data_IF_995852521476
#
_entry.id   IF_995852521476
#
_cell.length_a   1.000
_cell.length_b   1.000
_cell.length_c   1.000
_cell.angle_alpha   90.00
_cell.angle_beta   90.00
_cell.angle_gamma   90.00
#
_symmetry.space_group_name_H-M   'P 1'
#
loop_
_entity.id
_entity.type
_entity.pdbx_description
1 polymer ?
#
# COMPACT_ATOMS: atom_id res chain seq x y z
N UNK A 1 2.94 -27.30 -17.68
CA UNK A 1 2.17 -26.14 -17.99
C UNK A 1 1.39 -25.28 -17.02
N UNK A 2 1.77 -24.44 -16.57
CA UNK A 2 0.77 -23.77 -15.66
C UNK A 2 -0.88 -23.25 -16.42
N UNK A 3 -2.23 -23.95 -16.74
CA UNK A 3 -3.10 -23.74 -17.82
C UNK A 3 -4.15 -22.53 -16.54
N UNK A 4 -3.95 -22.23 -15.34
CA UNK A 4 -4.76 -21.38 -14.15
C UNK A 4 -4.07 -19.95 -14.02
N UNK A 5 -4.74 -19.12 -13.96
CA UNK A 5 -3.90 -17.88 -13.29
C UNK A 5 -4.93 -17.14 -12.37
N UNK A 6 -4.88 -16.73 -11.36
CA UNK A 6 -5.51 -15.70 -10.21
C UNK A 6 -5.07 -14.80 -10.49
N UNK A 7 -6.09 -13.99 -10.84
CA UNK A 7 -6.13 -12.76 -11.49
C UNK A 7 -7.06 -12.15 -10.16
N UNK A 8 -6.33 -10.71 -9.98
CA UNK A 8 -6.53 -9.73 -8.87
C UNK A 8 -6.93 -8.49 -9.95
N UNK A 9 -8.12 -8.20 -9.92
CA UNK A 9 -9.06 -7.01 -10.54
C UNK A 9 -9.48 -5.47 -10.10
N UNK A 10 -8.84 -4.53 -10.27
CA UNK A 10 -9.56 -3.12 -9.29
C UNK A 10 -10.75 -2.48 -10.14
N UNK A 11 -11.86 -2.85 -9.80
CA UNK A 11 -13.20 -2.44 -10.34
C UNK A 11 -13.96 -1.01 -9.68
N UNK A 12 -14.47 -0.12 -9.49
CA UNK A 12 -16.00 0.64 -9.09
C UNK A 12 -16.77 0.90 -10.05
N UNK A 13 -17.44 2.32 -9.79
CA UNK A 13 -18.49 2.85 -10.52
C UNK A 13 -19.46 3.20 -9.95
N UNK A 14 -20.53 3.76 -10.40
CA UNK A 14 -21.90 3.51 -9.98
C UNK A 14 -21.74 2.37 -10.47
N UNK A 15 -23.24 1.63 -9.94
CA UNK A 15 -24.47 0.46 -10.35
C UNK A 15 -24.69 1.14 -11.50
N UNK A 16 -24.58 0.58 -12.38
CA UNK A 16 -25.28 0.06 -13.77
C UNK A 16 -26.07 -0.75 -13.98
N UNK A 17 -25.32 -2.23 -13.75
CA UNK A 17 -26.69 -3.14 -13.38
C UNK A 17 -26.76 -4.07 -12.23
N UNK A 18 -26.81 -5.91 -12.20
CA UNK A 18 -26.75 -6.49 -11.42
C UNK A 18 -27.05 -7.96 -12.03
N UNK A 19 -26.10 -9.03 -11.79
CA UNK A 19 -26.06 -10.18 -11.73
C UNK A 19 -26.57 -11.08 -10.94
N UNK A 20 -27.24 -11.87 -11.59
CA UNK A 20 -28.55 -13.20 -10.31
C UNK A 20 -27.47 -14.59 -10.89
N UNK A 21 -26.92 -15.13 -9.94
CA UNK A 21 -26.25 -16.29 -10.06
C UNK A 21 -26.62 -16.75 -8.76
N UNK A 22 -26.88 -18.27 -9.05
CA UNK A 22 -27.42 -19.41 -7.94
C UNK A 22 -25.83 -20.50 -7.65
N UNK A 23 -26.43 -20.63 -5.98
CA UNK A 23 -24.82 -21.41 -5.48
C UNK A 23 -25.97 -22.18 -4.17
N UNK A 24 -25.71 -23.33 -4.55
CA UNK A 24 -26.37 -24.35 -4.04
C UNK A 24 -28.06 -24.03 -4.00
N UNK A 25 -28.71 -23.94 -5.55
CA UNK A 25 -30.08 -23.81 -5.21
C UNK A 25 -30.35 -22.64 -4.52
N UNK A 26 -29.71 -21.63 -4.24
CA UNK A 26 -29.76 -20.24 -3.56
C UNK A 26 -29.17 -19.39 -4.18
N UNK A 27 -30.51 -17.96 -4.65
CA UNK A 27 -29.97 -17.23 -5.71
C UNK A 27 -29.46 -15.97 -5.18
N UNK A 28 -28.31 -15.45 -5.75
CA UNK A 28 -27.81 -14.13 -5.01
C UNK A 28 -27.68 -13.51 -6.52
N UNK A 29 -27.96 -11.83 -5.86
CA UNK A 29 -27.87 -10.87 -6.48
C UNK A 29 -26.51 -9.95 -5.97
N UNK A 30 -25.72 -9.75 -7.19
CA UNK A 30 -24.88 -9.22 -7.24
C UNK A 30 -24.38 -7.75 -8.11
N UNK A 31 -24.44 -6.64 -7.61
CA UNK A 31 -24.35 -5.29 -8.33
C UNK A 31 -23.17 -5.50 -9.35
N UNK A 32 -23.15 -4.74 -10.29
CA UNK A 32 -22.03 -4.09 -11.03
C UNK A 32 -21.98 -2.56 -11.39
N UNK A 33 -21.01 -2.05 -11.39
CA UNK A 33 -20.66 -1.26 -11.48
C UNK A 33 -19.54 -0.07 -12.77
N UNK A 34 -19.40 0.73 -13.12
CA UNK A 34 -19.12 1.56 -13.94
C UNK A 34 -17.68 2.34 -14.43
N UNK A 35 -16.90 1.93 -13.25
CA UNK A 35 -15.91 3.28 -12.76
C UNK A 35 -14.35 2.31 -12.51
N UNK A 36 -14.22 2.49 -11.14
CA UNK A 36 -12.61 2.20 -10.03
C UNK A 36 -12.54 1.86 -8.93
N UNK A 37 -12.07 0.41 -8.24
CA UNK A 37 -12.08 0.21 -6.71
C UNK A 37 -12.99 -1.17 -5.79
N UNK A 38 -12.56 -2.01 -6.25
CA UNK A 38 -12.71 -3.24 -5.59
C UNK A 38 -12.28 -3.83 -6.59
N UNK A 39 -11.21 -4.65 -5.67
CA UNK A 39 -10.50 -6.17 -6.03
C UNK A 39 -11.13 -7.49 -6.52
N UNK A 40 -11.20 -7.87 -7.22
CA UNK A 40 -11.58 -9.49 -7.88
C UNK A 40 -10.90 -10.13 -7.76
N UNK A 41 -10.95 -11.32 -7.08
CA UNK A 41 -10.00 -12.55 -7.45
C UNK A 41 -10.26 -13.50 -8.23
N UNK A 42 -10.37 -13.97 -9.21
CA UNK A 42 -11.03 -14.89 -10.39
C UNK A 42 -9.32 -15.92 -10.94
N UNK A 43 -9.61 -16.87 -10.72
CA UNK A 43 -9.17 -18.03 -11.24
C UNK A 43 -10.16 -18.16 -12.81
N UNK A 44 -8.61 -17.75 -13.80
CA UNK A 44 -9.41 -17.78 -15.11
C UNK A 44 -8.22 -18.90 -15.91
N UNK A 45 -8.49 -19.37 -16.86
CA UNK A 45 -7.89 -19.67 -18.09
C UNK A 45 -6.60 -18.98 -18.55
N UNK A 46 -5.37 -19.72 -18.94
CA UNK A 46 -4.23 -18.72 -18.96
C UNK A 46 -4.85 -18.16 -21.06
N UNK A 47 -5.16 -18.50 -21.51
CA UNK A 47 -5.83 -18.40 -22.76
C UNK A 47 -7.10 -17.44 -22.98
N UNK A 48 -7.73 -17.34 -21.76
CA UNK A 48 -8.66 -16.38 -21.54
C UNK A 48 -7.91 -15.04 -20.62
N UNK A 49 -6.88 -15.10 -19.75
CA UNK A 49 -6.12 -13.71 -19.90
C UNK A 49 -5.86 -13.33 -20.70
N UNK A 50 -5.20 -13.74 -21.73
CA UNK A 50 -4.29 -13.24 -23.03
C UNK A 50 -5.57 -12.19 -23.71
N UNK A 51 -6.92 -12.33 -23.37
CA UNK A 51 -8.06 -11.79 -24.20
C UNK A 51 -8.57 -10.81 -23.07
N UNK A 52 -8.20 -10.61 -22.40
CA UNK A 52 -8.97 -9.65 -21.13
C UNK A 52 -7.95 -8.26 -21.92
N UNK A 53 -8.67 -7.13 -22.36
CA UNK A 53 -7.60 -5.75 -22.24
C UNK A 53 -6.86 -5.69 -21.46
N UNK A 54 -5.52 -5.40 -21.67
CA UNK A 54 -4.47 -4.86 -21.09
C UNK A 54 -4.48 -3.57 -20.23
N UNK A 55 -4.68 -2.88 -20.36
CA UNK A 55 -4.89 -1.23 -19.98
C UNK A 55 -5.61 -1.30 -18.85
N UNK A 56 -6.36 -2.37 -18.39
CA UNK A 56 -7.09 -2.59 -17.06
C UNK A 56 -6.73 -3.60 -16.13
N UNK A 57 -5.62 -4.26 -16.60
CA UNK A 57 -4.69 -4.89 -14.91
C UNK A 57 -4.18 -4.69 -14.51
N UNK A 58 -4.13 -4.36 -13.09
CA UNK A 58 -3.21 -3.91 -11.98
C UNK A 58 -3.26 -4.88 -10.91
N UNK A 59 -2.91 -6.39 -11.26
CA UNK A 59 -2.72 -7.25 -10.44
C UNK A 59 -1.53 -7.97 -10.54
N UNK A 60 -1.24 -9.23 -9.33
CA UNK A 60 -0.56 -10.45 -9.36
C UNK A 60 -0.74 -11.46 -10.03
N UNK A 61 0.12 -11.82 -10.58
CA UNK A 61 0.13 -13.46 -11.04
C UNK A 61 0.34 -14.46 -10.65
N UNK A 62 -0.40 -15.54 -10.57
CA UNK A 62 0.63 -16.33 -9.43
C UNK A 62 0.06 -18.01 -10.49
N UNK A 63 1.36 -18.62 -11.32
CA UNK A 63 1.30 -20.10 -11.46
C UNK A 63 0.77 -20.88 -10.78
N UNK A 64 -0.62 -21.67 -11.34
CA UNK A 64 -0.61 -23.10 -10.27
C UNK A 64 -1.02 -24.26 -10.73
N UNK A 65 -0.74 -25.32 -10.86
CA UNK A 65 -1.06 -26.70 -11.33
C UNK A 65 -2.08 -26.77 -11.50
N UNK A 66 -2.67 -27.36 -12.29
CA UNK A 66 -4.33 -28.19 -12.51
C UNK A 66 -4.66 -28.84 -11.54
N UNK A 67 -3.70 -29.64 -11.70
CA UNK A 67 -4.24 -30.71 -10.50
C UNK A 67 -3.61 -30.35 -9.13
N UNK A 68 -3.19 -29.53 -8.94
CA UNK A 68 -3.80 -29.02 -7.36
C UNK A 68 -4.73 -28.13 -7.18
N UNK A 69 -5.79 -27.28 -8.25
CA UNK A 69 -6.65 -26.58 -8.16
C UNK A 69 -8.13 -27.50 -7.71
N UNK A 70 -7.85 -28.68 -9.10
CA UNK A 70 -8.88 -29.65 -8.72
C UNK A 70 -9.06 -30.56 -7.66
N UNK A 71 -7.81 -30.93 -6.98
CA UNK A 71 -8.00 -31.10 -5.93
C UNK A 71 -8.89 -30.55 -4.80
N UNK A 72 -8.38 -29.58 -4.46
CA UNK A 72 -9.23 -28.82 -3.09
C UNK A 72 -9.34 -27.10 -4.01
N UNK A 73 -10.58 -26.87 -4.71
CA UNK A 73 -10.95 -25.28 -5.40
C UNK A 73 -11.24 -24.62 -4.66
N UNK A 74 -12.16 -24.72 -3.39
CA UNK A 74 -11.84 -23.87 -2.01
C UNK A 74 -10.85 -23.32 -1.33
N UNK A 75 -10.03 -24.18 -1.50
CA UNK A 75 -8.37 -23.55 -1.58
C UNK A 75 -7.97 -22.11 -1.57
N UNK A 76 -8.87 -21.71 -3.03
CA UNK A 76 -8.37 -20.85 -3.94
C UNK A 76 -10.11 -20.03 -3.79
N UNK A 77 -10.79 -20.26 -3.31
CA UNK A 77 -12.13 -19.46 -3.39
C UNK A 77 -12.36 -18.73 -2.00
N UNK A 78 -11.67 -17.68 -2.07
CA UNK A 78 -11.37 -16.71 -1.09
C UNK A 78 -13.32 -15.67 -0.81
N UNK A 79 -14.04 -15.94 -0.01
CA UNK A 79 -14.63 -14.80 -0.33
C UNK A 79 -14.26 -13.76 0.11
N UNK A 80 -14.60 -12.48 -0.08
CA UNK A 80 -14.75 -11.40 0.14
C UNK A 80 -14.34 -10.90 2.67
N UNK A 81 -15.45 -11.51 2.69
CA UNK A 81 -15.82 -11.75 4.52
C UNK A 81 -14.23 -12.24 4.81
N UNK A 82 -13.85 -13.65 4.27
CA UNK A 82 -13.13 -14.34 4.16
C UNK A 82 -11.33 -13.77 4.14
N UNK A 83 -11.12 -12.96 3.09
CA UNK A 83 -10.12 -12.06 2.57
C UNK A 83 -10.04 -10.79 4.03
N UNK A 84 -11.10 -10.29 4.55
CA UNK A 84 -11.01 -9.56 5.63
C UNK A 84 -10.79 -10.10 6.82
N UNK A 85 -11.25 -11.10 6.91
CA UNK A 85 -10.92 -12.51 8.37
C UNK A 85 -9.57 -13.08 8.62
N UNK A 86 -9.31 -13.15 6.92
CA UNK A 86 -7.81 -13.67 6.82
C UNK A 86 -7.13 -12.73 7.50
N UNK A 87 -6.22 -12.47 8.47
CA UNK A 87 -5.36 -11.66 8.86
C UNK A 87 -5.07 -10.68 7.62
N UNK A 88 -5.12 -9.49 7.55
CA UNK A 88 -4.58 -8.51 6.84
C UNK A 88 -2.85 -8.86 7.01
N UNK A 89 -2.38 -9.11 5.44
CA UNK A 89 -0.86 -9.07 5.74
C UNK A 89 -0.32 -8.06 6.41
N UNK A 90 1.08 -8.13 7.00
CA UNK A 90 1.61 -7.62 7.99
C UNK A 90 3.01 -7.30 7.69
N UNK A 91 3.29 -6.03 6.90
CA UNK A 91 4.68 -5.87 6.58
C UNK A 91 5.25 -5.41 7.64
N UNK A 92 6.16 -6.40 8.60
CA UNK A 92 7.12 -5.66 9.80
C UNK A 92 6.04 -5.54 10.92
N UNK A 93 4.99 -5.86 10.90
CA UNK A 93 4.14 -5.94 12.36
C UNK A 93 2.65 -4.38 11.31
N UNK A 94 3.17 -3.98 10.73
CA UNK A 94 2.02 -3.40 9.90
C UNK A 94 1.04 -3.77 9.28
N UNK A 95 0.04 -3.06 9.19
CA UNK A 95 -1.40 -3.50 7.93
C UNK A 95 -0.61 -3.40 6.71
N UNK A 96 -0.75 -4.01 6.17
CA UNK A 96 -0.13 -4.10 4.49
C UNK A 96 -1.02 -2.88 3.66
N UNK A 97 -1.86 -2.91 4.07
CA UNK A 97 -2.85 -1.57 3.44
C UNK A 97 -3.16 -0.54 3.97
N UNK A 98 -2.25 -0.48 5.03
CA UNK A 98 -2.25 0.80 5.62
C UNK A 98 -1.17 1.60 4.59
N UNK A 99 -1.45 2.94 4.41
CA UNK A 99 -0.35 3.68 3.06
C UNK A 99 0.59 3.85 3.49
N UNK A 100 1.17 4.09 4.73
CA UNK A 100 2.33 4.38 5.16
C UNK A 100 3.35 2.88 5.08
N UNK A 101 2.86 1.54 5.22
CA UNK A 101 3.23 0.53 5.05
C UNK A 101 3.60 0.57 3.39
N UNK A 102 3.36 0.81 2.37
CA UNK A 102 3.90 0.92 1.11
C UNK A 102 4.80 1.88 1.06
N UNK A 103 5.24 2.84 2.05
CA UNK A 103 6.69 4.08 1.79
C UNK A 103 7.73 3.23 3.09
N UNK A 104 7.51 2.56 3.65
CA UNK A 104 8.36 1.93 4.64
C UNK A 104 8.91 1.06 3.90
N UNK A 105 7.87 0.41 2.89
CA UNK A 105 8.57 -0.90 2.11
C UNK A 105 9.88 -0.14 1.06
N UNK A 106 9.32 0.95 0.90
CA UNK A 106 10.16 1.65 -0.42
C UNK A 106 12.09 2.25 0.28
N UNK A 107 11.22 2.81 1.26
CA UNK A 107 12.54 2.81 2.24
C UNK A 107 13.12 1.87 2.56
N UNK A 108 12.88 0.77 2.74
CA UNK A 108 13.41 -0.63 2.84
C UNK A 108 14.65 -1.29 1.94
N UNK A 109 14.07 -0.64 0.76
CA UNK A 109 14.51 -0.77 -0.79
C UNK A 109 15.91 -0.35 -0.43
N UNK A 110 16.19 0.87 0.16
CA UNK A 110 17.52 1.41 0.00
C UNK A 110 18.09 1.73 1.55
N UNK A 111 17.21 1.75 2.23
CA UNK A 111 17.83 1.45 3.66
C UNK A 111 19.06 0.24 3.84
N UNK A 112 20.11 0.88 4.49
CA UNK A 112 21.10 -0.36 4.82
C UNK A 112 20.38 -1.02 5.60
N UNK A 113 20.31 -2.53 5.70
CA UNK A 113 20.35 -3.66 6.89
C UNK A 113 19.97 -3.20 7.92
N UNK A 114 19.04 -3.43 9.05
CA UNK A 114 17.50 -4.50 9.17
C UNK A 114 16.74 -3.91 7.92
N UNK A 115 16.37 -2.65 7.76
CA UNK A 115 15.74 -1.63 7.24
C UNK A 115 14.90 -1.00 8.81
N UNK A 116 13.48 -0.88 8.20
CA UNK A 116 12.45 -0.43 9.66
C UNK A 116 12.58 -1.51 10.30
N UNK A 117 12.92 -1.03 11.62
CA UNK A 117 12.97 -1.98 12.89
C UNK A 117 12.40 -1.29 14.16
N UNK A 118 11.77 0.19 13.90
CA UNK A 118 10.98 1.09 14.69
C UNK A 118 9.61 0.55 14.84
N UNK A 119 8.86 0.17 16.03
CA UNK A 119 7.49 0.92 16.25
C UNK A 119 6.93 1.79 17.21
N UNK A 120 5.97 0.84 16.89
CA UNK A 120 5.01 2.03 18.47
C UNK A 120 3.90 2.94 18.10
N UNK A 121 3.41 3.80 18.71
CA UNK A 121 2.57 5.47 17.80
C UNK A 121 3.41 6.24 17.07
N UNK A 122 2.89 6.55 16.18
CA UNK A 122 3.14 7.23 14.89
C UNK A 122 4.26 8.39 15.48
N UNK A 123 3.47 9.34 16.75
CA UNK A 123 3.90 10.27 17.25
C UNK A 123 5.60 10.30 17.87
N UNK A 124 5.76 9.02 17.95
CA UNK A 124 7.13 8.35 18.72
C UNK A 124 8.16 7.47 17.77
N UNK A 125 7.50 7.67 16.55
CA UNK A 125 8.71 7.30 15.35
C UNK A 125 9.97 7.70 15.65
N UNK A 126 10.14 9.22 15.23
CA UNK A 126 10.97 9.48 15.36
C UNK A 126 12.41 9.25 16.35
N UNK A 127 11.89 9.32 17.60
CA UNK A 127 12.51 8.65 18.76
C UNK A 127 12.60 7.34 18.54
N UNK A 128 11.82 6.46 18.16
CA UNK A 128 11.94 5.30 18.13
C UNK A 128 13.01 4.56 17.11
N UNK A 129 12.87 5.52 15.59
CA UNK A 129 13.90 5.11 15.10
C UNK A 129 15.74 6.15 15.68
N UNK A 130 15.29 6.54 16.11
CA UNK A 130 16.68 7.22 16.39
C UNK A 130 16.84 6.35 17.54
N UNK A 131 16.59 5.64 18.39
CA UNK A 131 16.46 4.11 19.37
C UNK A 131 17.10 3.04 18.78
N UNK A 132 16.66 2.88 17.70
CA UNK A 132 17.28 1.68 16.93
C UNK A 132 18.45 2.00 16.15
N UNK A 133 18.99 3.65 16.10
CA UNK A 133 20.36 3.67 15.46
C UNK A 133 20.24 4.69 14.49
N UNK A 134 18.86 4.62 14.14
CA UNK A 134 18.68 5.60 12.16
C UNK A 134 19.39 7.08 12.80
N UNK A 135 19.77 7.64 12.00
CA UNK A 135 20.15 9.40 11.83
C UNK A 135 18.23 9.68 11.65
N UNK A 136 18.10 10.52 12.45
CA UNK A 136 16.53 11.47 12.46
C UNK A 136 17.21 12.76 12.79
N UNK A 137 16.24 13.49 11.99
CA UNK A 137 16.13 14.86 11.66
C UNK A 137 15.25 15.81 11.79
N UNK A 138 14.83 16.70 12.83
CA UNK A 138 13.49 17.75 13.10
C UNK A 138 13.36 19.14 12.12
N UNK A 139 14.64 19.30 11.77
CA UNK A 139 14.63 20.61 11.12
C UNK A 139 13.94 19.90 9.33
N UNK A 140 12.94 20.83 8.59
CA UNK A 140 12.41 20.53 7.30
C UNK A 140 13.69 20.70 6.43
N UNK A 141 14.47 21.68 6.58
CA UNK A 141 15.66 21.23 5.15
C UNK A 141 16.93 20.49 5.59
N UNK A 142 17.06 19.75 6.38
CA UNK A 142 17.86 18.40 6.63
C UNK A 142 17.06 17.16 6.06
N UNK A 143 16.83 17.82 5.02
CA UNK A 143 15.74 16.65 3.88
C UNK A 143 17.38 15.68 3.58
N UNK A 144 16.87 14.28 3.14
CA UNK A 144 18.04 13.74 2.30
C UNK A 144 17.08 12.54 1.58
N UNK A 145 17.91 12.48 0.46
CA UNK A 145 16.92 11.92 -0.32
C UNK A 145 17.06 10.30 -0.17
N UNK A 146 15.63 9.84 0.21
CA UNK A 146 15.55 8.36 0.19
C UNK A 146 14.66 8.23 1.63
N UNK A 147 14.76 9.60 2.15
CA UNK A 147 14.38 9.42 3.92
C UNK A 147 13.12 9.79 3.63
N UNK A 148 12.18 9.37 5.39
CA UNK A 148 10.91 9.50 5.45
C UNK A 148 10.28 10.48 6.01
N UNK A 149 9.88 11.43 5.43
CA UNK A 149 9.25 12.36 5.87
C UNK A 149 7.76 12.15 7.00
N UNK A 150 7.91 12.28 8.12
CA UNK A 150 7.32 11.90 9.43
C UNK A 150 5.76 13.15 9.29
N UNK A 151 4.67 12.74 9.33
CA UNK A 151 3.50 13.85 9.64
C UNK A 151 2.20 13.49 10.22
N UNK A 152 2.04 14.18 11.35
CA UNK A 152 1.17 13.99 11.94
C UNK A 152 0.22 14.64 12.55
N UNK A 153 -1.13 14.19 12.47
CA UNK A 153 -2.23 15.53 12.84
C UNK A 153 -2.96 14.88 14.44
N UNK A 154 -2.41 15.42 14.99
CA UNK A 154 -3.27 14.95 16.36
C UNK A 154 -4.83 15.15 16.75
N UNK A 155 -5.49 16.01 15.80
CA UNK A 155 -6.87 16.01 16.13
C UNK A 155 -7.79 15.77 15.41
N UNK A 156 -7.05 14.53 14.46
CA UNK A 156 -7.66 13.88 13.13
C UNK A 156 -7.14 12.62 13.29
N UNK A 157 -6.00 12.12 14.31
CA UNK A 157 -5.57 11.03 14.47
C UNK A 157 -4.90 10.28 12.78
N UNK A 158 -4.65 11.74 12.11
CA UNK A 158 -4.53 11.17 11.00
C UNK A 158 -2.59 11.13 10.13
N UNK A 159 -1.72 10.05 9.48
CA UNK A 159 -0.55 10.18 9.54
C UNK A 159 -0.05 10.66 8.13
N UNK A 160 0.63 10.71 7.57
CA UNK A 160 1.26 11.24 6.09
C UNK A 160 2.59 10.53 6.26
N UNK A 161 3.11 9.60 5.34
CA UNK A 161 4.55 9.09 5.46
C UNK A 161 5.12 9.36 4.35
N UNK A 162 5.82 10.00 3.56
CA UNK A 162 6.01 10.29 2.44
C UNK A 162 7.70 10.27 2.01
N UNK A 163 8.33 9.63 1.24
CA UNK A 163 9.68 9.62 0.81
C UNK A 163 10.36 9.97 -0.17
N UNK A 164 11.28 10.91 0.30
CA UNK A 164 12.20 11.72 -0.53
C UNK A 164 12.72 11.39 -1.84
N UNK A 165 12.43 12.00 -2.96
CA UNK A 165 12.66 11.18 -4.42
C UNK A 165 13.72 12.65 -4.84
N UNK A 166 13.70 14.19 -4.85
CA UNK A 166 14.36 14.50 -4.94
C UNK A 166 14.38 15.97 -4.07
N UNK A 167 15.45 17.08 -3.78
CA UNK A 167 15.28 18.19 -3.49
C UNK A 167 15.95 19.00 -4.51
N UNK A 168 15.22 19.93 -3.84
CA UNK A 168 15.63 21.70 -4.72
C UNK A 168 15.83 22.62 -3.61
N UNK A 169 15.76 23.62 -3.70
CA UNK A 169 16.42 24.48 -2.77
C UNK A 169 15.56 24.83 -1.83
N UNK A 170 14.30 24.82 -1.62
CA UNK A 170 13.09 24.47 -0.36
C UNK A 170 11.75 23.82 -1.00
N UNK A 171 12.12 23.11 -2.20
CA UNK A 171 11.04 21.65 -2.46
C UNK A 171 11.76 20.58 -2.34
N UNK A 172 10.95 19.63 -1.48
CA UNK A 172 10.74 18.24 -1.76
C UNK A 172 10.15 17.85 -3.04
N UNK A 173 10.40 17.16 -3.66
CA UNK A 173 9.45 16.03 -4.72
C UNK A 173 9.85 14.53 -3.69
N UNK A 174 8.83 14.04 -3.11
CA UNK A 174 8.27 13.18 -2.23
C UNK A 174 7.03 12.29 -2.96
N UNK A 175 7.21 10.70 -2.95
CA UNK A 175 6.47 9.90 -3.33
C UNK A 175 5.76 9.36 -1.88
N UNK A 176 3.98 9.40 -1.98
CA UNK A 176 3.51 8.98 -1.40
C UNK A 176 2.21 8.06 -1.68
N UNK A 177 1.06 7.34 -0.89
CA UNK A 177 0.35 6.65 -1.11
C UNK A 177 -1.35 7.07 -0.73
N UNK A 178 -2.64 7.12 -1.47
CA UNK A 178 -3.40 7.22 -1.18
C UNK A 178 -4.43 6.28 -0.31
N UNK A 179 -6.02 6.95 0.03
CA UNK A 179 -6.34 5.81 0.75
C UNK A 179 -6.98 4.95 -0.01
N UNK A 180 -6.92 5.01 -1.61
CA UNK A 180 -6.76 3.91 -2.51
C UNK A 180 -5.93 3.29 -2.87
N UNK A 181 -5.08 3.52 -1.98
CA UNK A 181 -3.42 2.22 -2.20
C UNK A 181 -3.11 2.85 -3.46
N UNK A 182 -3.37 3.90 -4.37
CA UNK A 182 -2.29 4.10 -6.01
C UNK A 182 -0.88 5.24 -4.92
N UNK A 183 -0.05 4.71 -5.67
CA UNK A 183 1.28 5.61 -4.85
C UNK A 183 1.08 6.82 -5.83
N UNK A 184 1.44 8.07 -5.17
CA UNK A 184 1.63 9.21 -6.61
C UNK A 184 2.68 10.09 -6.02
N UNK A 185 3.16 10.80 -6.44
CA UNK A 185 4.36 11.84 -6.53
C UNK A 185 3.45 13.26 -6.28
N UNK A 186 3.99 14.17 -5.18
CA UNK A 186 3.60 15.49 -4.79
C UNK A 186 5.53 16.39 -4.59
N UNK A 187 5.33 17.34 -5.03
CA UNK A 187 5.74 18.82 -4.71
C UNK A 187 5.42 19.28 -2.93
N UNK A 188 6.06 19.17 -1.84
CA UNK A 188 6.21 20.10 -0.88
C UNK A 188 7.21 20.99 -0.23
N UNK A 189 6.87 22.24 -0.17
CA UNK A 189 7.65 23.29 0.47
C UNK A 189 8.21 23.18 1.88
N UNK A 190 9.65 22.81 2.00
CA UNK A 190 9.99 23.04 3.38
C UNK A 190 9.63 23.42 4.36
N UNK A 191 9.35 24.72 4.31
CA UNK A 191 9.10 25.80 5.11
C UNK A 191 7.41 25.35 5.64
N UNK A 192 6.80 24.73 4.79
CA UNK A 192 4.84 24.84 4.85
C UNK A 192 5.12 23.46 5.38
N UNK A 193 6.53 22.57 5.82
CA UNK A 193 6.14 21.23 6.56
C UNK A 193 5.91 21.80 8.60
N UNK A 194 6.55 22.65 8.64
CA UNK A 194 6.09 23.48 10.11
C UNK A 194 4.85 23.59 10.45
N UNK A 195 4.25 24.23 9.37
CA UNK A 195 3.03 25.03 9.97
C UNK A 195 2.17 24.07 9.00
N UNK A 196 1.83 22.90 8.85
CA UNK A 196 1.70 22.10 8.07
C UNK A 196 -0.17 22.73 8.09
N UNK A 197 -0.65 23.15 6.75
CA UNK A 197 -1.77 22.89 6.20
C UNK A 197 -2.32 21.99 6.49
N UNK A 198 -4.22 21.88 7.05
CA UNK A 198 -4.81 20.69 7.33
C UNK A 198 -4.49 20.52 9.00
N UNK A 199 -3.56 21.14 9.66
CA UNK A 199 -2.78 20.36 11.01
C UNK A 199 -2.25 19.52 10.89
N UNK A 200 -1.55 19.32 10.17
CA UNK A 200 -0.33 18.22 9.97
C UNK A 200 0.93 18.50 10.57
N UNK A 201 1.74 18.15 12.08
CA UNK A 201 2.59 18.57 12.13
C UNK A 201 4.03 17.95 11.82
N UNK A 202 4.68 18.43 11.16
CA UNK A 202 6.00 17.90 10.68
C UNK A 202 6.75 17.42 12.01
N UNK A 203 7.14 16.07 12.23
CA UNK A 203 7.72 15.18 13.12
C UNK A 203 9.37 15.11 13.14
N UNK A 204 9.53 15.16 11.54
CA UNK A 204 11.13 14.62 11.34
C UNK A 204 11.25 14.05 10.23
N UNK A 205 12.45 13.58 9.95
CA UNK A 205 13.14 12.97 8.73
C UNK A 205 13.33 11.62 9.36
N UNK A 206 13.34 10.42 9.28
CA UNK A 206 14.09 9.15 9.26
C UNK A 206 15.03 8.62 8.08
N UNK A 207 16.49 9.12 8.04
CA UNK A 207 17.22 8.88 6.96
C UNK A 207 17.36 7.71 6.57
N UNK A 208 17.66 7.40 5.10
CA UNK A 208 18.10 5.49 4.92
C UNK A 208 19.36 5.38 5.40
N UNK A 209 19.82 5.70 6.54
CA UNK A 209 21.63 5.37 7.19
C UNK A 209 21.27 5.60 8.49
N UNK A 210 22.14 4.35 8.97
CA UNK A 210 22.96 4.48 10.07
C UNK A 210 23.44 5.19 11.16
N UNK A 211 23.67 5.07 12.21
CA UNK A 211 24.70 6.09 12.87
C UNK A 211 25.87 4.87 12.89
N UNK A 212 27.38 4.89 12.60
CA UNK A 212 28.02 3.88 12.53
C UNK A 212 28.69 3.38 13.74
N UNK A 213 27.67 3.20 14.90
CA UNK A 213 28.55 2.78 16.19
C UNK A 213 29.56 1.95 16.29
#
# INVERSE_FOLDING_TARGET
MADRIIIEENNAGKVVDSRIFSIDGKRYKSEVTDGWGKTTIRAIKYDDMMKVDNRFFAGYIWPMRQTDYDKNPTNYQISYIDQMAIKEPRYKGFSEYWGPAYILKEFDKIATAPGVNWRGSVNKWIDNAQAAGWITKTDSHDAKIGALAIRFNPTKNLVKVDIVRDIKTNTLVVDSRSGDLRPYTMTLEMDDLKNGKDGFNFLGYIWPVRELI
#
